data_IF_038721163900
#
_entry.id   IF_038721163900
#
_cell.length_a   1.000
_cell.length_b   1.000
_cell.length_c   1.000
_cell.angle_alpha   90.00
_cell.angle_beta   90.00
_cell.angle_gamma   90.00
#
_symmetry.space_group_name_H-M   'P 1'
#
loop_
_entity.id
_entity.type
_entity.pdbx_description
1 polymer ?
#
# COMPACT_ATOMS: atom_id res chain seq x y z
N UNK A 1 2.71 -13.76 20.63
CA UNK A 1 1.72 -12.74 20.03
C UNK A 1 1.57 -13.13 18.49
N UNK A 2 0.38 -13.16 18.15
CA UNK A 2 0.13 -13.41 16.93
C UNK A 2 0.28 -12.24 15.87
N UNK A 3 1.06 -11.77 15.08
CA UNK A 3 0.77 -10.77 14.32
C UNK A 3 0.16 -10.54 13.21
N UNK A 4 -0.11 -9.09 13.83
CA UNK A 4 -1.75 -8.11 12.88
C UNK A 4 -1.66 -7.51 11.93
N UNK A 5 -1.59 -7.44 10.52
CA UNK A 5 -0.75 -6.23 9.78
C UNK A 5 -2.40 -5.69 9.41
N UNK A 6 -2.55 -4.36 8.89
CA UNK A 6 -3.86 -3.62 8.58
C UNK A 6 -3.13 -3.58 6.42
N UNK A 7 -3.84 -3.94 5.67
CA UNK A 7 -2.67 -3.69 4.47
C UNK A 7 -4.29 -3.29 3.32
N UNK A 8 -3.58 -1.60 2.97
CA UNK A 8 -4.65 -1.50 1.69
C UNK A 8 -4.44 -0.97 0.75
N UNK A 9 -4.51 -2.07 -0.40
CA UNK A 9 -4.89 -1.51 -1.93
C UNK A 9 -6.14 -0.75 -2.39
N UNK A 10 -5.85 -0.03 -3.54
CA UNK A 10 -6.97 0.44 -4.09
C UNK A 10 -7.15 0.42 -5.41
N UNK A 11 -6.64 -0.15 -6.24
CA UNK A 11 -6.63 -0.14 -7.58
C UNK A 11 -5.93 -1.72 -8.36
N UNK A 12 -6.02 -2.10 -9.22
CA UNK A 12 -5.73 -3.88 -9.32
C UNK A 12 -4.67 -3.82 -9.19
N UNK A 13 -3.21 -2.81 -9.88
CA UNK A 13 -2.30 -2.18 -10.05
C UNK A 13 -1.62 -3.10 -8.39
N UNK A 14 -2.53 -2.57 -7.64
CA UNK A 14 -1.88 -2.20 -5.90
C UNK A 14 -2.04 -4.07 -5.74
N UNK A 15 -3.66 -4.56 -6.06
CA UNK A 15 -3.90 -5.94 -5.35
C UNK A 15 -3.24 -6.91 -6.15
N UNK A 16 -2.17 -6.70 -6.82
CA UNK A 16 -1.41 -7.60 -7.59
C UNK A 16 -0.18 -7.22 -7.00
N UNK A 17 0.50 -6.38 -6.55
CA UNK A 17 1.42 -6.05 -5.94
C UNK A 17 1.16 -6.68 -4.08
N UNK A 18 -0.19 -6.18 -3.65
CA UNK A 18 0.02 -6.68 -2.69
C UNK A 18 -0.33 -8.31 -2.32
N UNK A 19 -1.00 -9.20 -3.25
CA UNK A 19 -1.01 -10.75 -3.29
C UNK A 19 0.49 -11.20 -3.12
N UNK A 20 1.73 -10.87 -3.95
CA UNK A 20 3.22 -11.07 -3.52
C UNK A 20 3.83 -10.77 -2.22
N UNK A 21 3.19 -9.31 -1.91
CA UNK A 21 3.58 -8.74 -0.31
C UNK A 21 3.22 -10.16 0.36
N UNK A 22 2.02 -10.40 0.59
CA UNK A 22 1.30 -11.13 1.63
C UNK A 22 2.10 -12.57 1.37
N UNK A 23 1.71 -13.01 -0.01
CA UNK A 23 2.77 -14.59 0.16
C UNK A 23 4.74 -14.33 0.82
N UNK A 24 4.90 -13.18 0.69
CA UNK A 24 6.22 -13.39 1.00
C UNK A 24 6.26 -13.31 2.84
N UNK A 25 5.44 -12.08 3.42
CA UNK A 25 4.67 -11.85 5.03
C UNK A 25 4.29 -13.12 5.47
N UNK A 26 3.60 -14.30 5.05
CA UNK A 26 3.36 -15.50 5.21
C UNK A 26 4.39 -16.34 5.24
N UNK A 27 5.30 -16.16 4.24
CA UNK A 27 6.76 -16.62 4.20
C UNK A 27 7.81 -16.73 5.49
N UNK A 28 7.55 -15.17 6.37
CA UNK A 28 8.67 -15.05 7.17
C UNK A 28 7.80 -15.11 8.75
N UNK A 29 6.57 -14.55 8.48
CA UNK A 29 5.23 -15.00 9.34
C UNK A 29 3.88 -15.59 9.36
N UNK A 30 4.22 -16.85 9.14
CA UNK A 30 3.40 -17.91 8.64
C UNK A 30 1.82 -17.80 9.30
N UNK A 31 1.78 -17.44 10.83
CA UNK A 31 0.58 -17.34 11.81
C UNK A 31 0.29 -15.70 11.48
N UNK A 32 0.68 -15.12 10.73
CA UNK A 32 0.10 -13.46 10.70
C UNK A 32 -1.26 -13.04 10.13
N UNK A 33 -2.17 -12.74 11.07
CA UNK A 33 -2.98 -12.10 10.76
C UNK A 33 -2.98 -10.89 9.57
N UNK A 34 -4.07 -10.93 8.66
CA UNK A 34 -3.83 -9.77 7.87
C UNK A 34 -5.11 -9.22 6.86
N UNK A 35 -5.98 -8.40 7.30
CA UNK A 35 -6.91 -7.36 7.33
C UNK A 35 -6.57 -6.49 6.53
N UNK A 36 -7.95 -5.94 6.14
CA UNK A 36 -7.89 -4.31 5.21
C UNK A 36 -8.65 -4.89 3.88
N UNK A 37 -8.15 -3.79 2.73
CA UNK A 37 -8.49 -4.17 1.56
C UNK A 37 -7.90 -4.05 -0.02
N UNK A 38 -8.74 -5.23 -0.52
CA UNK A 38 -7.46 -5.19 -1.51
C UNK A 38 -8.58 -5.79 -2.87
N UNK A 39 -8.47 -6.72 -3.60
CA UNK A 39 -9.06 -7.54 -4.98
C UNK A 39 -9.13 -9.00 -5.02
N UNK A 40 -9.07 -9.46 -5.73
CA UNK A 40 -9.14 -11.30 -5.64
C UNK A 40 -8.03 -11.05 -5.89
N UNK A 41 -6.73 -10.88 -6.13
CA UNK A 41 -5.68 -11.43 -5.80
C UNK A 41 -4.90 -11.61 -3.91
N UNK A 42 -5.32 -10.74 -3.71
CA UNK A 42 -4.74 -10.54 -1.81
C UNK A 42 -5.69 -11.22 -1.84
N UNK A 43 -6.92 -11.88 -1.55
CA UNK A 43 -8.12 -12.69 -1.33
C UNK A 43 -7.66 -13.22 -1.19
N UNK A 44 -7.19 -14.30 -2.17
CA UNK A 44 -6.29 -15.67 -2.81
C UNK A 44 -5.16 -16.01 -1.58
N UNK A 45 -4.41 -14.69 -1.44
CA UNK A 45 -3.47 -14.92 -0.52
C UNK A 45 -4.04 -14.99 0.80
N UNK A 46 -4.96 -14.68 1.14
CA UNK A 46 -5.46 -14.77 2.62
C UNK A 46 -5.91 -13.66 3.49
N UNK A 47 -5.68 -12.61 2.46
CA UNK A 47 -6.64 -10.89 3.03
C UNK A 47 -8.18 -11.78 3.46
N UNK A 48 -8.39 -11.10 4.95
CA UNK A 48 -9.85 -10.39 5.34
C UNK A 48 -10.21 -9.65 5.05
N UNK A 49 -10.97 -8.90 4.13
CA UNK A 49 -11.07 -8.12 3.53
C UNK A 49 -12.20 -7.39 4.94
N UNK A 50 -12.50 -6.24 4.89
CA UNK A 50 -13.27 -5.66 5.75
C UNK A 50 -14.11 -4.87 5.02
N UNK A 51 -13.95 -4.36 3.48
CA UNK A 51 -15.30 -3.39 2.65
C UNK A 51 -14.36 -3.84 1.16
N UNK A 52 -15.84 -3.74 0.80
CA UNK A 52 -15.33 -3.63 -0.43
C UNK A 52 -14.60 -3.26 -1.44
N UNK A 53 -13.63 -3.79 -2.24
CA UNK A 53 -12.97 -3.41 -2.90
C UNK A 53 -13.08 -2.34 -4.77
N UNK A 54 -14.34 -2.55 -4.73
CA UNK A 54 -14.55 -2.37 -6.37
C UNK A 54 -15.40 -0.63 -6.26
N UNK A 55 -15.39 -0.50 -4.67
CA UNK A 55 -15.81 0.92 -4.17
C UNK A 55 -14.56 1.83 -4.20
N UNK A 56 -13.57 1.15 -3.89
CA UNK A 56 -12.15 2.35 -4.08
C UNK A 56 -11.50 2.26 -5.98
N UNK A 57 -11.80 0.70 -6.21
CA UNK A 57 -11.40 0.83 -7.84
C UNK A 57 -12.00 1.62 -8.99
N UNK A 58 -12.56 3.02 -8.32
CA UNK A 58 -13.61 3.52 -9.54
C UNK A 58 -12.52 4.69 -10.17
N UNK A 59 -12.35 4.49 -11.54
CA UNK A 59 -11.46 5.51 -12.42
C UNK A 59 -13.10 6.27 -13.16
N UNK A 60 -12.39 7.82 -12.65
CA UNK A 60 -13.10 8.39 -13.45
C UNK A 60 -13.24 10.02 -12.86
N UNK A 61 -13.34 11.04 -13.08
CA UNK A 61 -13.37 12.21 -12.13
C UNK A 61 -14.90 12.11 -11.69
N UNK A 62 -15.77 12.11 -12.58
CA UNK A 62 -17.01 12.45 -12.43
C UNK A 62 -17.67 11.00 -11.00
N UNK A 63 -17.05 9.77 -11.38
CA UNK A 63 -17.15 8.74 -10.35
C UNK A 63 -16.62 9.10 -9.59
N UNK A 64 -15.64 9.67 -9.90
CA UNK A 64 -15.18 9.66 -7.56
C UNK A 64 -16.26 11.06 -7.11
N UNK A 65 -16.77 11.57 -7.64
CA UNK A 65 -17.45 12.90 -7.08
C UNK A 65 -18.62 12.05 -6.34
N UNK A 66 -19.33 11.35 -7.49
CA UNK A 66 -20.61 10.95 -7.47
C UNK A 66 -20.15 9.73 -6.00
N UNK A 67 -19.03 8.75 -5.66
CA UNK A 67 -18.69 7.78 -4.99
C UNK A 67 -18.14 8.83 -3.79
N UNK A 68 -18.20 9.95 -3.51
CA UNK A 68 -17.40 10.24 -2.09
C UNK A 68 -18.22 10.20 -0.90
N UNK A 69 -19.65 10.09 -0.84
CA UNK A 69 -20.09 9.68 0.64
C UNK A 69 -19.74 7.85 0.76
N UNK A 70 -19.76 7.46 -0.09
CA UNK A 70 -18.91 5.92 -0.31
C UNK A 70 -17.23 5.98 0.24
N UNK A 71 -16.77 6.63 -0.53
CA UNK A 71 -14.92 6.19 0.18
C UNK A 71 -15.12 6.48 1.28
N UNK A 72 -15.42 7.70 1.45
CA UNK A 72 -16.01 8.25 2.80
C UNK A 72 -16.29 7.59 4.40
N UNK A 73 -16.99 6.42 3.96
CA UNK A 73 -17.71 5.62 4.60
C UNK A 73 -17.09 4.37 4.80
N UNK A 74 -16.04 4.14 3.73
CA UNK A 74 -15.54 2.81 3.34
C UNK A 74 -13.73 3.33 4.41
N UNK A 75 -13.60 4.81 4.82
CA UNK A 75 -12.76 5.42 5.07
C UNK A 75 -12.39 5.02 6.52
N UNK A 76 -14.07 5.30 7.09
CA UNK A 76 -14.30 5.64 8.78
C UNK A 76 -14.38 3.92 9.17
N UNK A 77 -14.79 2.91 8.26
CA UNK A 77 -14.43 1.60 8.30
C UNK A 77 -13.45 1.52 8.61
N UNK A 78 -12.13 1.64 8.23
CA UNK A 78 -10.73 1.30 7.74
C UNK A 78 -10.15 2.08 9.52
N UNK A 79 -10.76 3.18 9.47
CA UNK A 79 -10.60 3.79 11.09
C UNK A 79 -10.75 3.20 12.47
N UNK A 80 -11.88 2.73 12.31
CA UNK A 80 -12.92 1.61 13.25
C UNK A 80 -11.94 0.67 13.46
N UNK A 81 -11.80 -0.04 12.21
CA UNK A 81 -11.17 -1.42 12.36
C UNK A 81 -9.58 -1.21 12.88
N UNK A 82 -8.68 -0.28 12.10
CA UNK A 82 -7.10 0.85 13.01
C UNK A 82 -7.46 0.57 14.29
N UNK A 83 -8.28 0.96 15.02
CA UNK A 83 -8.69 1.39 16.81
C UNK A 83 -8.75 0.49 17.31
N UNK A 84 -9.59 -1.03 17.06
CA UNK A 84 -10.28 -1.85 17.69
C UNK A 84 -9.35 -2.78 17.35
N UNK A 85 -8.37 -3.34 16.52
CA UNK A 85 -8.02 -4.48 15.88
C UNK A 85 -6.66 -4.56 16.50
N UNK A 86 -6.03 -3.66 17.25
CA UNK A 86 -4.84 -4.32 17.41
C UNK A 86 -3.69 -4.59 16.65
N UNK A 87 -3.04 -3.61 15.86
CA UNK A 87 -2.26 -3.71 14.53
C UNK A 87 -1.23 -3.45 15.05
N UNK A 88 0.05 -4.06 14.24
CA UNK A 88 1.53 -4.35 14.38
C UNK A 88 1.94 -3.39 13.69
N UNK A 89 1.41 -3.23 12.57
CA UNK A 89 1.80 -2.29 11.46
C UNK A 89 0.48 -2.07 10.20
N UNK A 90 0.45 -1.09 9.61
CA UNK A 90 -0.62 -0.43 8.61
C UNK A 90 0.28 -0.58 7.04
N UNK A 91 -0.08 -1.04 6.04
CA UNK A 91 0.70 -1.16 4.81
C UNK A 91 -0.19 -0.51 3.59
N UNK A 92 0.31 0.99 2.89
CA UNK A 92 -0.48 1.32 2.19
C UNK A 92 0.26 0.78 0.84
N UNK A 93 -0.57 0.50 -0.28
CA UNK A 93 0.17 0.39 -1.22
C UNK A 93 -0.66 1.16 -2.22
N UNK A 94 0.13 1.51 -3.15
CA UNK A 94 -0.02 2.95 -4.31
C UNK A 94 -1.24 3.91 -3.19
N UNK A 95 -2.17 4.54 -4.63
CA UNK A 95 -3.34 5.00 -3.79
C UNK A 95 -3.26 6.16 -3.10
N UNK A 96 -2.62 7.24 -3.12
CA UNK A 96 -1.96 8.04 -2.38
C UNK A 96 -3.35 9.43 -1.25
N UNK A 97 -4.12 9.18 -2.35
CA UNK A 97 -5.32 9.98 -1.56
C UNK A 97 -6.25 9.70 -0.26
N UNK A 98 -5.99 8.28 -0.50
CA UNK A 98 -7.04 7.30 0.46
C UNK A 98 -5.95 7.24 1.63
N UNK A 99 -4.80 6.56 0.98
CA UNK A 99 -3.96 5.64 1.94
C UNK A 99 -3.18 6.71 3.00
N UNK A 100 -2.84 7.79 2.20
CA UNK A 100 -2.01 8.90 3.37
C UNK A 100 -3.08 9.60 4.71
N UNK A 101 -4.43 9.38 4.53
CA UNK A 101 -5.73 9.52 5.53
C UNK A 101 -5.23 8.53 6.32
N UNK A 102 -5.50 7.36 5.99
CA UNK A 102 -5.42 6.30 6.78
C UNK A 102 -4.07 6.02 7.44
N UNK A 103 -2.95 5.88 6.89
CA UNK A 103 -1.49 6.23 7.45
C UNK A 103 -1.34 7.43 8.68
N UNK A 104 -1.61 8.16 7.92
CA UNK A 104 -2.26 9.56 8.86
C UNK A 104 -2.46 9.12 10.71
N UNK A 105 -3.21 8.60 10.74
CA UNK A 105 -4.30 8.02 11.37
C UNK A 105 -3.80 6.45 12.36
N UNK A 106 -3.66 6.11 11.74
CA UNK A 106 -2.61 4.91 11.82
C UNK A 106 -1.30 5.22 13.08
N UNK A 107 -0.58 6.20 12.39
CA UNK A 107 0.36 6.92 13.15
C UNK A 107 -0.13 7.53 14.38
N UNK A 108 -1.33 7.72 14.43
CA UNK A 108 -2.36 8.62 15.88
C UNK A 108 -2.39 8.05 16.47
N UNK A 109 -2.46 6.78 16.44
CA UNK A 109 -2.74 5.29 17.49
C UNK A 109 -1.77 4.54 17.38
N UNK A 110 -0.10 5.18 17.02
CA UNK A 110 0.86 4.41 17.73
C UNK A 110 0.93 3.43 16.52
N UNK A 111 0.63 2.86 15.80
CA UNK A 111 0.63 2.18 14.63
C UNK A 111 1.75 2.04 13.40
N UNK A 112 2.74 1.47 13.25
CA UNK A 112 3.79 1.55 12.16
C UNK A 112 2.98 1.72 11.25
N UNK A 113 3.46 2.78 10.26
CA UNK A 113 2.80 2.82 9.10
C UNK A 113 3.87 2.94 8.10
N UNK A 114 3.53 2.06 6.82
CA UNK A 114 4.47 1.90 5.65
C UNK A 114 3.85 1.84 4.41
N UNK A 115 4.20 2.73 3.51
CA UNK A 115 4.00 2.87 2.35
C UNK A 115 4.85 2.18 1.32
N UNK A 116 4.29 1.01 0.63
CA UNK A 116 4.98 0.43 -0.41
C UNK A 116 4.29 0.54 -2.06
N UNK A 117 5.20 1.48 -2.82
CA UNK A 117 5.40 1.82 -4.00
C UNK A 117 4.82 3.18 -3.42
N UNK A 118 5.90 4.02 -3.32
CA UNK A 118 6.02 5.46 -2.97
C UNK A 118 4.78 6.30 -3.57
N UNK A 119 4.43 7.57 -3.44
CA UNK A 119 3.75 8.33 -4.27
C UNK A 119 4.86 8.92 -5.19
N UNK A 120 4.49 9.62 -6.73
CA UNK A 120 5.40 9.60 -7.49
C UNK A 120 5.74 11.52 -6.95
N UNK A 121 6.05 11.93 -6.39
CA UNK A 121 6.10 13.75 -5.78
C UNK A 121 6.99 14.10 -6.21
N UNK A 122 8.33 13.30 -6.84
CA UNK A 122 9.41 13.87 -7.84
C UNK A 122 8.71 14.80 -9.07
N UNK A 123 7.65 14.02 -9.90
CA UNK A 123 7.19 14.47 -10.92
C UNK A 123 6.26 15.46 -11.01
N UNK A 124 5.46 15.54 -9.41
CA UNK A 124 4.47 16.58 -9.40
C UNK A 124 4.33 17.31 -8.43
N UNK A 125 4.79 16.83 -7.28
CA UNK A 125 4.69 17.61 -6.32
C UNK A 125 5.87 18.18 -4.71
N UNK A 126 6.77 18.20 -4.86
CA UNK A 126 7.56 18.51 -3.32
C UNK A 126 6.86 19.02 -2.15
N UNK A 127 6.46 20.05 -2.46
CA UNK A 127 5.18 20.89 -1.67
C UNK A 127 4.45 19.71 -0.59
N UNK A 128 3.72 18.59 -0.88
CA UNK A 128 3.38 17.13 -0.62
C UNK A 128 4.03 16.57 0.25
N UNK A 129 5.58 16.52 -0.17
CA UNK A 129 6.41 15.64 0.60
C UNK A 129 6.67 15.41 2.48
N UNK A 130 6.03 16.85 2.98
CA UNK A 130 5.31 17.22 4.43
C UNK A 130 4.51 16.17 4.64
N UNK A 131 3.30 16.19 3.69
CA UNK A 131 2.12 15.17 4.13
C UNK A 131 2.43 13.33 3.92
N UNK A 132 3.78 13.26 3.30
CA UNK A 132 3.72 12.22 2.77
C UNK A 132 4.78 11.67 4.43
N UNK A 133 5.37 12.72 4.73
CA UNK A 133 6.10 12.37 6.05
C UNK A 133 5.56 11.93 7.48
N UNK A 134 4.04 13.03 7.20
CA UNK A 134 3.07 13.10 8.49
C UNK A 134 2.13 11.50 8.51
N UNK A 135 2.29 11.15 7.13
CA UNK A 135 1.55 9.56 7.14
C UNK A 135 2.19 8.72 7.12
N UNK A 136 3.41 8.31 6.83
CA UNK A 136 4.44 7.25 6.91
C UNK A 136 5.32 7.18 8.11
N UNK A 137 5.61 6.08 8.61
CA UNK A 137 7.15 5.96 8.96
C UNK A 137 8.45 5.61 8.14
N UNK A 138 7.84 4.68 7.13
CA UNK A 138 8.54 4.41 6.33
C UNK A 138 7.85 4.32 4.78
N UNK A 139 8.75 4.78 3.91
CA UNK A 139 8.65 4.27 2.44
C UNK A 139 9.32 3.09 1.78
N UNK A 140 8.67 2.42 1.38
CA UNK A 140 9.08 1.68 0.16
C UNK A 140 9.34 1.64 -1.07
N UNK A 141 10.08 2.28 -1.96
CA UNK A 141 10.49 3.16 -3.28
C UNK A 141 10.79 1.88 -4.39
N UNK A 142 10.30 1.64 -5.56
CA UNK A 142 10.36 1.13 -6.69
C UNK A 142 11.12 1.02 -7.29
N UNK A 143 11.48 2.89 -7.61
CA UNK A 143 12.99 3.44 -8.27
C UNK A 143 13.69 3.36 -7.97
N UNK A 144 14.96 3.37 -8.10
CA UNK A 144 16.40 3.69 -7.69
C UNK A 144 16.48 4.97 -6.74
N UNK A 145 16.16 6.41 -8.00
CA UNK A 145 16.56 7.51 -7.80
C UNK A 145 15.23 8.50 -6.34
N UNK A 146 14.19 7.65 -6.70
CA UNK A 146 12.82 8.28 -5.73
C UNK A 146 13.79 7.88 -3.72
N UNK A 147 14.45 6.53 -3.65
CA UNK A 147 14.55 7.03 -2.11
C UNK A 147 15.66 7.75 -1.74
N UNK A 148 16.99 8.13 -2.85
CA UNK A 148 17.52 9.81 -2.42
C UNK A 148 16.42 10.91 -2.41
N UNK A 149 15.58 11.02 -3.42
CA UNK A 149 14.62 12.57 -3.38
C UNK A 149 14.09 12.30 -2.16
N UNK A 150 13.28 10.93 -1.61
CA UNK A 150 12.70 11.02 -0.59
C UNK A 150 13.43 11.32 0.96
N UNK A 151 14.70 10.67 0.95
CA UNK A 151 15.20 11.01 1.88
C UNK A 151 16.24 12.65 2.06
N UNK A 152 16.44 13.25 0.87
CA UNK A 152 16.39 14.94 0.65
C UNK A 152 15.21 15.40 1.02
N UNK A 153 13.95 15.12 1.50
CA UNK A 153 13.16 15.72 1.93
C UNK A 153 12.85 15.48 3.57
N UNK A 154 13.56 14.27 3.68
CA UNK A 154 13.74 14.11 5.36
C UNK A 154 12.81 12.94 5.87
N UNK A 155 12.46 12.26 4.61
CA UNK A 155 11.48 10.78 5.37
C UNK A 155 12.40 9.84 4.93
N UNK A 156 12.37 8.36 5.95
CA UNK A 156 12.56 7.47 5.59
C UNK A 156 12.48 6.62 4.59
N UNK A 157 13.40 6.12 3.85
CA UNK A 157 13.11 5.48 2.59
C UNK A 157 13.70 4.81 2.40
N UNK A 158 13.27 3.50 1.34
CA UNK A 158 14.31 2.32 1.21
C UNK A 158 13.79 1.95 -0.28
N UNK A 159 14.90 2.00 -1.14
CA UNK A 159 14.65 1.51 -2.42
C UNK A 159 14.54 -0.52 -2.55
N UNK A 160 13.58 -0.87 -2.57
CA UNK A 160 13.49 -2.15 -2.82
C UNK A 160 12.96 -3.27 -3.90
N UNK A 161 13.21 -2.77 -4.95
CA UNK A 161 13.53 -2.82 -6.63
C UNK A 161 11.94 -3.16 -7.26
N UNK A 162 11.37 -2.66 -8.27
CA UNK A 162 10.47 -2.81 -9.06
C UNK A 162 9.45 -4.15 -8.89
N UNK A 163 8.33 -4.34 -8.47
CA UNK A 163 7.51 -5.31 -8.14
C UNK A 163 7.46 -6.28 -9.57
N UNK A 164 7.63 -5.58 -10.30
CA UNK A 164 7.58 -6.11 -11.69
C UNK A 164 8.64 -7.23 -12.13
N UNK A 165 9.78 -6.98 -11.71
CA UNK A 165 11.06 -8.10 -11.77
C UNK A 165 10.98 -9.57 -11.53
N UNK A 166 10.30 -9.54 -10.09
CA UNK A 166 10.11 -10.80 -9.64
C UNK A 166 8.74 -11.34 -10.37
N UNK A 167 8.24 -10.80 -11.72
CA UNK A 167 7.33 -11.50 -12.23
C UNK A 167 7.88 -11.93 -13.76
N UNK A 168 9.22 -11.18 -14.23
CA UNK A 168 9.51 -12.44 -15.62
C UNK A 168 10.51 -12.99 -15.13
N UNK A 169 10.22 -14.27 -15.56
CA UNK A 169 10.66 -15.46 -15.57
C UNK A 169 11.97 -15.61 -16.26
N UNK A 170 12.90 -15.28 -15.54
CA UNK A 170 14.07 -14.31 -16.97
C UNK A 170 15.42 -15.89 -16.99
N UNK A 171 14.63 -17.20 -17.24
CA UNK A 171 14.73 -18.55 -17.87
C UNK A 171 13.88 -18.26 -19.14
N UNK A 172 13.30 -16.97 -20.00
CA UNK A 172 12.87 -17.19 -21.33
C UNK A 172 13.93 -16.04 -21.99
N UNK A 173 14.58 -15.52 -21.33
CA UNK A 173 15.56 -14.60 -22.39
C UNK A 173 17.12 -15.22 -22.55
N UNK A 174 16.93 -16.52 -23.33
CA UNK A 174 17.98 -16.97 -23.88
C UNK A 174 17.51 -16.77 -25.23
N UNK A 175 17.13 -15.22 -25.91
CA UNK A 175 17.16 -15.44 -27.10
C UNK A 175 18.38 -16.01 -27.95
N UNK A 176 18.59 -16.72 -28.24
CA UNK A 176 19.83 -16.93 -29.52
C UNK A 176 20.07 -16.03 -30.63
N UNK A 177 20.83 -15.31 -30.09
CA UNK A 177 20.95 -14.62 -31.60
C UNK A 177 21.79 -15.42 -32.69
N UNK A 178 21.33 -16.18 -33.61
CA UNK A 178 21.94 -16.33 -34.44
C UNK A 178 22.75 -14.99 -35.40
#
# INVERSE_FOLDING_TARGET
MTKRIFIVAGEMSGDSHGALLIDQIRTIIPDCIIDGIGGPSMHAKGLNSIADFSTLNVSGFWEVIKHYSALSSILNQCKLALKEGAYDAFIAIDYPGFNMRLGKYARSLGIHSICYIAPQLWAWGKSRAESVKQSYDVLLTVLPFEDKFFRDCGIDSHFVGHPLLDRVDLQHSTIQRE
#
